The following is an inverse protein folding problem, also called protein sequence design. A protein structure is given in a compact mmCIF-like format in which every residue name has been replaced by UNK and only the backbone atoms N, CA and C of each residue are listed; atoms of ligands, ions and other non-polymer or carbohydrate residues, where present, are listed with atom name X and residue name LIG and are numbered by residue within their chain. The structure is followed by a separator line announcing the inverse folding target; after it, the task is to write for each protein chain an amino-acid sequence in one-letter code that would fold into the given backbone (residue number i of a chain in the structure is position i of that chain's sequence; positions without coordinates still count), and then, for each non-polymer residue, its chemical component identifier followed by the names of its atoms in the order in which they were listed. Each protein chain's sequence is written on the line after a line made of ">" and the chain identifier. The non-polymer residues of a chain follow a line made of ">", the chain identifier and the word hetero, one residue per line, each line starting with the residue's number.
data_IF_369727325026
#
_entry.id   IF_369727325026
#
_cell.length_a   1.000
_cell.length_b   1.000
_cell.length_c   1.000
_cell.angle_alpha   90.00
_cell.angle_beta   90.00
_cell.angle_gamma   90.00
#
_symmetry.space_group_name_H-M   'P 1'
#
loop_
_entity.id
_entity.type
_entity.pdbx_description
1 polymer ?
#
# COMPACT_ATOMS: atom_id res chain seq x y z
N UNK A 1 -53.80 -35.02 -2.86
CA UNK A 1 -53.19 -34.41 -1.51
C UNK A 1 -51.48 -34.08 -1.81
N UNK A 2 -50.79 -34.88 -2.92
CA UNK A 2 -49.70 -34.60 -3.54
C UNK A 2 -49.88 -33.25 -4.46
N UNK A 3 -50.86 -32.42 -4.70
CA UNK A 3 -50.53 -30.93 -5.25
C UNK A 3 -50.66 -29.82 -3.94
N UNK A 4 -50.89 -30.10 -2.94
CA UNK A 4 -51.34 -29.35 -2.33
C UNK A 4 -49.65 -29.17 -1.04
N UNK A 5 -48.89 -30.30 -1.23
CA UNK A 5 -47.70 -30.72 -0.26
C UNK A 5 -47.23 -30.17 -1.03
N UNK A 6 -47.06 -30.25 -2.75
CA UNK A 6 -45.86 -29.57 -3.46
C UNK A 6 -46.04 -28.34 -3.49
N UNK A 7 -47.40 -27.60 -3.53
CA UNK A 7 -47.12 -25.78 -3.50
C UNK A 7 -46.65 -25.48 -2.32
N UNK A 8 -46.63 -26.57 -1.14
CA UNK A 8 -46.05 -25.71 -0.01
C UNK A 8 -44.56 -26.06 0.50
N UNK A 9 -44.16 -27.09 0.06
CA UNK A 9 -42.70 -27.28 -0.04
C UNK A 9 -42.24 -26.02 -0.92
N UNK A 10 -42.53 -25.40 -2.35
CA UNK A 10 -42.30 -24.95 -2.82
C UNK A 10 -41.96 -22.95 -2.19
N UNK A 11 -43.26 -22.96 -1.71
CA UNK A 11 -43.10 -21.82 -0.80
C UNK A 11 -42.26 -21.45 0.73
N UNK A 12 -42.09 -22.64 0.70
CA UNK A 12 -40.58 -22.70 2.30
C UNK A 12 -39.74 -22.55 1.24
N UNK A 13 -39.52 -23.31 0.24
CA UNK A 13 -37.97 -22.98 -0.56
C UNK A 13 -38.18 -21.56 -1.24
N UNK A 14 -38.94 -20.98 -1.64
CA UNK A 14 -39.31 -19.17 -1.70
C UNK A 14 -38.81 -18.90 -0.92
N UNK A 15 -39.13 -19.24 0.82
CA UNK A 15 -38.90 -18.08 1.79
C UNK A 15 -37.52 -18.32 2.29
N UNK A 16 -36.90 -19.43 1.99
CA UNK A 16 -35.61 -20.06 2.53
C UNK A 16 -34.50 -18.66 1.32
N UNK A 17 -35.06 -19.12 0.24
CA UNK A 17 -33.74 -18.30 -0.84
C UNK A 17 -34.43 -17.14 -0.66
N UNK A 18 -35.33 -16.42 -0.12
CA UNK A 18 -35.72 -14.89 0.33
C UNK A 18 -34.74 -14.60 0.95
N UNK A 19 -34.89 -15.22 2.61
CA UNK A 19 -34.02 -14.89 3.45
C UNK A 19 -32.06 -15.04 3.21
N UNK A 20 -31.67 -15.92 2.64
CA UNK A 20 -30.38 -16.57 2.12
C UNK A 20 -29.86 -15.07 1.56
N UNK A 21 -31.01 -15.11 0.46
CA UNK A 21 -30.60 -13.53 -0.48
C UNK A 21 -30.39 -12.57 0.40
N UNK A 22 -31.17 -12.10 1.34
CA UNK A 22 -31.42 -10.60 1.83
C UNK A 22 -29.82 -10.41 2.91
N UNK A 23 -29.69 -12.04 3.47
CA UNK A 23 -28.27 -12.03 4.03
C UNK A 23 -26.96 -12.03 3.71
N UNK A 24 -27.26 -12.61 2.19
CA UNK A 24 -25.96 -12.40 1.51
C UNK A 24 -25.50 -10.71 1.09
N UNK A 25 -26.68 -10.31 0.80
CA UNK A 25 -26.51 -8.80 -0.04
C UNK A 25 -26.31 -8.28 1.86
N UNK A 26 -26.99 -7.81 2.52
CA UNK A 26 -27.25 -7.28 3.68
C UNK A 26 -25.00 -7.77 4.69
N UNK A 27 -24.99 -8.84 4.08
CA UNK A 27 -23.04 -9.21 4.73
C UNK A 27 -22.06 -8.64 4.03
N UNK A 28 -22.63 -8.18 2.69
CA UNK A 28 -21.71 -7.36 1.47
C UNK A 28 -21.50 -5.82 1.92
N UNK A 29 -22.68 -5.46 2.54
CA UNK A 29 -22.65 -4.02 2.99
C UNK A 29 -22.28 -3.95 4.84
N UNK A 30 -21.84 -4.61 5.47
CA UNK A 30 -21.45 -5.09 7.03
C UNK A 30 -19.73 -5.36 7.08
N UNK A 31 -19.12 -6.00 6.04
CA UNK A 31 -17.84 -5.63 5.78
C UNK A 31 -16.69 -5.27 5.16
N UNK A 32 -16.87 -3.67 5.98
CA UNK A 32 -15.97 -2.97 5.71
C UNK A 32 -14.24 -3.04 5.49
N UNK A 33 -13.90 -4.44 5.60
CA UNK A 33 -12.21 -4.84 5.04
C UNK A 33 -12.33 -5.83 4.44
N UNK A 34 -13.58 -6.15 3.64
CA UNK A 34 -13.25 -7.18 2.30
C UNK A 34 -13.14 -6.87 0.82
N UNK A 35 -12.40 -7.20 0.39
CA UNK A 35 -12.07 -7.32 -1.04
C UNK A 35 -13.53 -6.58 -2.08
N UNK A 36 -13.05 -5.30 -2.72
CA UNK A 36 -14.52 -5.00 -3.67
C UNK A 36 -14.88 -6.26 -4.72
N UNK A 37 -14.11 -7.16 -4.79
CA UNK A 37 -14.61 -8.18 -5.41
C UNK A 37 -15.54 -9.18 -4.73
N UNK A 38 -15.07 -9.28 -3.37
CA UNK A 38 -15.71 -10.50 -2.52
C UNK A 38 -17.42 -9.83 -2.23
N UNK A 39 -17.35 -8.41 -1.85
CA UNK A 39 -18.43 -7.68 -1.69
C UNK A 39 -19.79 -7.46 -3.35
N UNK A 40 -18.97 -7.21 -4.31
CA UNK A 40 -19.87 -7.83 -5.71
C UNK A 40 -19.84 -8.89 -5.75
N UNK A 41 -19.28 -9.58 -5.62
CA UNK A 41 -19.72 -11.12 -5.31
C UNK A 41 -21.45 -11.81 -4.77
N UNK A 42 -21.33 -11.11 -3.40
CA UNK A 42 -22.12 -11.51 -2.29
C UNK A 42 -23.43 -10.52 -3.33
N UNK A 43 -22.96 -9.42 -3.32
CA UNK A 43 -24.57 -8.44 -4.12
C UNK A 43 -24.89 -9.44 -5.38
N UNK A 44 -24.26 -10.00 -6.37
CA UNK A 44 -24.93 -10.23 -7.38
C UNK A 44 -25.31 -12.08 -6.99
N UNK A 45 -24.84 -12.97 -6.30
CA UNK A 45 -25.30 -13.91 -5.67
C UNK A 45 -26.75 -13.80 -4.67
N UNK A 46 -26.80 -12.62 -4.29
CA UNK A 46 -27.67 -12.47 -3.30
C UNK A 46 -28.82 -12.65 -4.07
N UNK A 47 -28.61 -11.65 -4.82
CA UNK A 47 -29.92 -11.09 -5.58
C UNK A 47 -30.12 -12.17 -6.59
N UNK A 48 -29.70 -12.97 -7.17
CA UNK A 48 -29.76 -14.09 -8.18
C UNK A 48 -30.25 -15.23 -6.97
N UNK A 49 -30.22 -15.32 -6.20
CA UNK A 49 -30.72 -15.96 -5.00
C UNK A 49 -32.39 -15.51 -4.62
N UNK A 50 -32.68 -14.27 -4.67
CA UNK A 50 -33.61 -13.44 -4.31
C UNK A 50 -34.98 -13.86 -6.21
N UNK A 51 -34.35 -13.40 -6.94
CA UNK A 51 -34.87 -13.63 -8.14
C UNK A 51 -35.29 -15.07 -8.05
N UNK A 52 -34.56 -16.45 -8.10
CA UNK A 52 -34.79 -18.02 -7.88
C UNK A 52 -36.16 -18.08 -6.72
N UNK A 53 -36.04 -17.30 -5.86
CA UNK A 53 -37.17 -17.20 -4.47
C UNK A 53 -38.67 -16.80 -5.22
N UNK A 54 -38.35 -15.25 -5.67
CA UNK A 54 -39.65 -14.62 -6.01
C UNK A 54 -40.10 -15.48 -6.94
N UNK A 55 -39.52 -16.03 -8.47
CA UNK A 55 -40.23 -17.02 -9.36
C UNK A 55 -40.53 -18.43 -9.37
N UNK A 56 -39.60 -19.17 -8.26
CA UNK A 56 -40.56 -19.90 -7.26
C UNK A 56 -41.84 -19.76 -7.06
N UNK A 57 -42.44 -18.60 -6.36
CA UNK A 57 -43.33 -17.79 -5.66
C UNK A 57 -44.64 -17.46 -6.81
N UNK A 58 -43.98 -17.05 -7.69
CA UNK A 58 -44.93 -16.69 -8.83
C UNK A 58 -45.24 -17.89 -9.93
N UNK A 59 -44.23 -19.10 -9.87
CA UNK A 59 -44.58 -20.34 -10.68
C UNK A 59 -46.02 -21.28 -10.13
N UNK A 60 -45.21 -20.75 -8.74
CA UNK A 60 -46.89 -21.37 -7.79
C UNK A 60 -48.07 -20.80 -8.00
N UNK A 61 -48.06 -19.10 -7.74
CA UNK A 61 -49.02 -18.54 -8.11
C UNK A 61 -49.62 -19.09 -9.69
N UNK A 62 -48.76 -18.67 -10.69
CA UNK A 62 -49.62 -19.66 -12.00
C UNK A 62 -49.87 -21.06 -12.46
N UNK A 63 -49.10 -21.62 -11.88
CA UNK A 63 -49.23 -23.44 -12.03
C UNK A 63 -50.79 -23.47 -11.16
N UNK A 64 -51.86 -22.22 -10.41
CA UNK A 64 -53.31 -22.63 -9.87
C UNK A 64 -54.09 -22.43 -11.16
N UNK A 65 -53.50 -22.10 -12.31
CA UNK A 65 -54.48 -21.47 -13.48
C UNK A 65 -54.39 -22.74 -14.68
N UNK A 66 -52.82 -23.34 -15.05
CA UNK A 66 -52.64 -24.30 -16.48
C UNK A 66 -51.80 -24.89 -15.82
N UNK A 67 -51.90 -26.08 -16.48
CA UNK A 67 -50.91 -27.69 -16.19
C UNK A 67 -49.85 -27.46 -16.90
N UNK A 68 -49.66 -26.88 -18.01
CA UNK A 68 -48.30 -27.00 -18.88
C UNK A 68 -47.30 -26.23 -18.81
N UNK A 69 -47.13 -25.26 -17.92
CA UNK A 69 -46.11 -24.12 -17.35
C UNK A 69 -45.42 -24.33 -16.26
N UNK A 70 -45.93 -25.62 -15.52
CA UNK A 70 -45.18 -26.68 -14.45
C UNK A 70 -43.60 -26.86 -14.43
N UNK A 71 -43.54 -27.06 -16.23
CA UNK A 71 -42.28 -27.76 -16.05
C UNK A 71 -41.50 -26.79 -17.47
N UNK A 72 -41.91 -25.77 -17.99
CA UNK A 72 -40.95 -24.83 -18.98
C UNK A 72 -40.71 -23.92 -18.23
N UNK A 73 -41.44 -23.31 -17.59
CA UNK A 73 -41.13 -21.82 -16.65
C UNK A 73 -39.80 -22.19 -15.90
N UNK A 74 -40.18 -23.07 -15.16
CA UNK A 74 -39.69 -23.14 -14.09
C UNK A 74 -37.61 -23.62 -14.59
N UNK A 75 -37.88 -24.68 -15.91
CA UNK A 75 -36.58 -24.77 -16.31
C UNK A 75 -36.16 -23.89 -16.81
N UNK A 76 -36.68 -22.88 -17.63
CA UNK A 76 -35.91 -22.17 -17.94
C UNK A 76 -35.32 -20.40 -17.03
N UNK A 77 -36.31 -20.34 -15.82
CA UNK A 77 -36.00 -19.18 -15.22
C UNK A 77 -35.06 -20.04 -14.11
N UNK A 78 -35.14 -21.07 -13.92
CA UNK A 78 -33.95 -21.67 -12.63
C UNK A 78 -32.43 -22.26 -13.21
N UNK A 79 -32.48 -23.04 -14.39
CA UNK A 79 -31.33 -22.93 -15.46
C UNK A 79 -31.05 -21.57 -16.29
N UNK A 80 -31.52 -21.34 -17.02
CA UNK A 80 -31.52 -20.16 -18.44
C UNK A 80 -31.01 -18.99 -17.35
N UNK A 81 -31.38 -18.63 -16.73
CA UNK A 81 -31.32 -17.00 -15.88
C UNK A 81 -30.08 -17.16 -14.98
N UNK A 82 -29.83 -17.97 -14.17
CA UNK A 82 -28.90 -17.71 -13.62
C UNK A 82 -27.42 -18.16 -14.32
N UNK A 83 -27.69 -19.51 -15.64
CA UNK A 83 -26.25 -19.31 -16.28
C UNK A 83 -26.32 -18.33 -17.27
N UNK A 84 -27.13 -17.47 -17.70
CA UNK A 84 -26.98 -16.33 -18.44
C UNK A 84 -26.51 -15.20 -17.49
N UNK A 85 -26.76 -14.91 -16.06
CA UNK A 85 -26.28 -14.43 -15.77
C UNK A 85 -25.00 -14.50 -14.48
N UNK A 86 -24.73 -15.77 -14.68
CA UNK A 86 -22.99 -16.13 -14.11
C UNK A 86 -22.10 -16.43 -15.38
N UNK A 87 -22.78 -15.90 -16.74
CA UNK A 87 -21.92 -16.13 -17.40
C UNK A 87 -21.67 -14.87 -18.36
N UNK A 88 -22.54 -13.87 -17.99
CA UNK A 88 -22.18 -12.42 -17.83
C UNK A 88 -21.05 -12.01 -16.73
N UNK A 89 -21.65 -12.06 -15.63
CA UNK A 89 -20.43 -11.74 -14.38
C UNK A 89 -19.03 -12.60 -14.67
N UNK A 90 -19.26 -14.22 -15.21
CA UNK A 90 -17.86 -14.69 -15.91
C UNK A 90 -17.27 -13.36 -16.84
N UNK A 91 -18.15 -13.24 -17.74
CA UNK A 91 -17.51 -12.43 -19.33
C UNK A 91 -16.79 -10.81 -18.52
N UNK A 92 -17.27 -10.15 -17.50
CA UNK A 92 -17.12 -8.83 -16.82
C UNK A 92 -15.96 -8.92 -15.62
N UNK A 93 -15.97 -10.41 -15.27
CA UNK A 93 -15.10 -10.37 -14.19
C UNK A 93 -13.72 -10.61 -15.20
N UNK A 94 -13.50 -11.15 -16.35
CA UNK A 94 -12.47 -11.50 -16.99
C UNK A 94 -12.14 -9.84 -18.05
N UNK A 95 -13.18 -9.40 -18.49
CA UNK A 95 -12.68 -7.82 -18.98
C UNK A 95 -12.11 -7.12 -18.01
N UNK A 96 -12.49 -6.96 -16.47
CA UNK A 96 -11.87 -6.64 -15.66
C UNK A 96 -10.30 -7.30 -15.41
N UNK A 97 -10.18 -8.10 -15.09
CA UNK A 97 -8.53 -8.21 -14.98
C UNK A 97 -7.93 -8.17 -16.26
N UNK A 98 -8.40 -8.48 -17.64
CA UNK A 98 -7.59 -8.16 -19.36
C UNK A 98 -7.33 -6.68 -18.86
N UNK A 99 -8.51 -5.79 -18.45
CA UNK A 99 -8.74 -4.49 -18.42
C UNK A 99 -7.21 -4.01 -17.38
N UNK A 100 -6.95 -4.40 -16.10
CA UNK A 100 -6.19 -4.86 -15.18
C UNK A 100 -5.03 -5.27 -15.72
N UNK A 101 -4.58 -6.23 -16.36
CA UNK A 101 -3.13 -6.63 -16.82
C UNK A 101 -2.56 -5.51 -17.64
N UNK A 102 -3.81 -5.03 -18.36
CA UNK A 102 -3.15 -3.98 -19.77
C UNK A 102 -2.68 -2.86 -19.04
N UNK A 103 -3.57 -2.61 -17.89
CA UNK A 103 -3.25 -1.19 -16.95
C UNK A 103 -2.05 -1.43 -16.28
N UNK A 104 -1.41 -2.99 -16.27
CA UNK A 104 -0.11 -3.17 -15.10
C UNK A 104 1.01 -3.27 -16.46
N UNK A 105 0.67 -3.39 -17.45
CA UNK A 105 1.50 -3.27 -18.45
C UNK A 105 1.72 -2.30 -18.92
N UNK A 106 1.15 -1.18 -19.00
CA UNK A 106 1.03 0.78 -19.67
C UNK A 106 2.10 1.27 -18.38
N UNK A 107 1.72 0.57 -17.14
CA UNK A 107 2.05 1.25 -15.96
C UNK A 107 3.71 0.56 -15.99
N UNK A 108 4.38 -0.34 -16.42
CA UNK A 108 5.72 -1.32 -16.12
C UNK A 108 6.06 -0.94 -17.64
N UNK A 109 5.61 -0.60 -18.64
CA UNK A 109 6.43 -0.08 -19.81
C UNK A 109 6.80 1.07 -19.73
N UNK A 110 6.51 1.90 -18.61
CA UNK A 110 6.73 2.87 -18.80
C UNK A 110 5.77 4.02 -19.75
N UNK A 111 4.20 3.53 -20.39
CA UNK A 111 3.87 4.02 -21.82
C UNK A 111 2.67 4.73 -21.04
N UNK A 112 2.38 4.57 -19.37
CA UNK A 112 1.38 5.67 -18.87
C UNK A 112 1.92 6.61 -18.56
N UNK A 113 2.93 6.61 -18.25
CA UNK A 113 4.22 7.53 -17.86
C UNK A 113 4.24 8.72 -19.21
N UNK A 114 4.99 7.94 -19.63
CA UNK A 114 5.57 8.92 -20.96
C UNK A 114 5.49 8.39 -22.22
N UNK A 115 4.20 8.00 -22.51
CA UNK A 115 3.74 7.73 -23.96
C UNK A 115 3.45 9.19 -24.76
N UNK A 116 3.06 9.86 -24.72
CA UNK A 116 3.08 11.32 -25.52
C UNK A 116 4.17 11.42 -25.55
N UNK A 117 5.67 11.39 -25.31
CA UNK A 117 6.40 11.80 -24.95
C UNK A 117 7.74 10.38 -25.59
N UNK A 118 7.52 10.52 -27.11
CA UNK A 118 8.52 9.45 -27.59
C UNK A 118 9.79 9.05 -26.93
N UNK A 119 11.12 10.45 -27.27
CA UNK A 119 12.28 10.07 -26.28
C UNK A 119 11.96 9.64 -25.07
N UNK A 120 11.01 10.13 -23.84
CA UNK A 120 11.28 9.81 -22.36
C UNK A 120 10.68 8.01 -22.81
N UNK A 121 9.63 7.96 -23.04
CA UNK A 121 8.93 6.67 -23.24
C UNK A 121 10.27 5.67 -23.94
N UNK A 122 10.96 6.17 -24.53
CA UNK A 122 12.13 4.47 -25.54
C UNK A 122 13.20 4.79 -23.84
N UNK A 123 13.61 5.66 -23.28
CA UNK A 123 14.59 5.47 -21.92
C UNK A 123 13.72 4.63 -21.30
N UNK A 124 12.44 4.73 -20.61
CA UNK A 124 11.52 3.99 -19.81
C UNK A 124 11.35 2.78 -20.10
N UNK A 125 11.01 2.12 -21.59
CA UNK A 125 11.27 0.91 -22.30
C UNK A 125 12.78 0.58 -21.74
N UNK A 126 13.54 1.38 -21.87
CA UNK A 126 15.04 0.42 -21.89
C UNK A 126 15.48 0.59 -20.11
N UNK A 127 14.52 1.63 -19.25
CA UNK A 127 14.85 0.94 -17.99
C UNK A 127 13.51 0.21 -17.83
N UNK A 128 12.59 -0.54 -18.02
CA UNK A 128 12.22 -1.71 -17.75
C UNK A 128 12.52 -2.84 -18.56
N UNK A 129 13.21 -2.84 -19.36
CA UNK A 129 14.42 -4.01 -19.83
C UNK A 129 15.62 -4.30 -18.75
N UNK A 130 15.96 -3.24 -18.03
CA UNK A 130 17.09 -3.21 -17.55
C UNK A 130 18.37 -3.01 -18.24
N UNK A 131 18.31 -2.31 -19.16
CA UNK A 131 19.45 -2.57 -20.16
C UNK A 131 20.42 -1.50 -20.26
N UNK A 132 21.27 -1.02 -19.91
CA UNK A 132 21.94 -0.24 -19.30
C UNK A 132 22.29 0.91 -20.88
N UNK A 133 23.16 -0.14 -21.69
CA UNK A 133 23.50 0.31 -23.21
C UNK A 133 22.39 1.39 -23.43
N UNK A 134 20.98 0.12 -23.68
CA UNK A 134 19.59 0.81 -24.05
C UNK A 134 19.44 2.40 -23.63
N UNK A 135 19.46 2.25 -22.67
CA UNK A 135 18.78 3.51 -21.40
C UNK A 135 19.62 4.86 -21.93
N UNK A 136 21.49 4.56 -21.97
CA UNK A 136 22.33 5.62 -22.66
C UNK A 136 22.26 5.93 -24.16
N UNK A 137 21.75 5.14 -24.59
CA UNK A 137 21.75 5.67 -25.95
C UNK A 137 20.12 5.99 -25.79
N UNK A 138 19.25 5.88 -25.49
CA UNK A 138 18.02 6.23 -25.69
C UNK A 138 17.82 8.24 -24.80
N UNK A 139 18.47 8.20 -24.25
CA UNK A 139 18.92 9.02 -23.27
C UNK A 139 19.70 10.56 -24.44
N UNK A 140 20.51 10.19 -24.77
CA UNK A 140 20.53 10.97 -26.16
C UNK A 140 19.72 11.65 -26.76
N UNK A 141 18.90 11.24 -26.76
CA UNK A 141 17.40 11.71 -27.72
C UNK A 141 16.94 12.78 -27.01
N UNK A 142 17.13 12.61 -25.26
CA UNK A 142 16.17 13.35 -24.36
C UNK A 142 17.42 14.69 -24.06
N UNK A 143 16.33 16.14 -24.47
CA UNK A 143 17.22 16.80 -24.20
C UNK A 143 17.42 16.95 -22.19
N UNK A 144 16.31 17.26 -21.45
CA UNK A 144 16.46 16.78 -20.40
C UNK A 144 15.86 15.94 -19.60
N UNK A 145 16.80 15.16 -18.50
CA UNK A 145 16.12 13.87 -17.69
C UNK A 145 15.27 14.28 -17.04
N UNK A 146 14.93 15.45 -16.41
CA UNK A 146 14.18 15.61 -15.24
C UNK A 146 13.25 16.38 -16.05
N UNK A 147 12.83 16.18 -17.45
CA UNK A 147 11.46 16.60 -17.78
C UNK A 147 10.14 15.55 -17.25
N UNK A 148 9.10 16.26 -17.01
CA UNK A 148 8.12 15.30 -16.61
C UNK A 148 6.92 14.82 -17.67
N UNK A 149 6.62 13.60 -17.39
CA UNK A 149 5.85 13.00 -18.02
C UNK A 149 4.42 12.86 -17.69
N UNK A 150 3.12 12.44 -17.39
CA UNK A 150 2.08 12.61 -16.91
C UNK A 150 2.39 12.76 -15.31
N UNK A 151 0.91 13.39 -15.01
CA UNK A 151 1.34 13.44 -13.55
C UNK A 151 2.68 14.12 -13.08
N UNK A 152 3.31 14.78 -13.51
CA UNK A 152 4.63 15.46 -12.90
C UNK A 152 5.99 13.96 -12.88
N UNK A 153 5.40 12.83 -13.18
CA UNK A 153 6.29 11.83 -13.06
C UNK A 153 7.85 12.10 -13.69
N UNK A 154 8.84 11.59 -13.30
CA UNK A 154 10.31 12.27 -13.60
C UNK A 154 11.00 10.65 -13.94
N UNK A 155 11.83 10.30 -14.86
CA UNK A 155 12.02 9.26 -15.20
C UNK A 155 12.91 8.50 -14.06
N UNK A 156 13.54 9.74 -13.43
CA UNK A 156 14.13 8.63 -12.12
C UNK A 156 13.69 8.46 -11.07
N UNK A 157 11.99 9.11 -10.73
CA UNK A 157 11.30 9.11 -10.09
C UNK A 157 10.77 7.67 -10.28
N UNK A 158 10.28 7.84 -11.62
CA UNK A 158 9.83 6.11 -11.87
C UNK A 158 10.34 5.06 -11.91
N UNK A 159 11.98 4.94 -12.37
CA UNK A 159 12.79 4.13 -12.12
C UNK A 159 13.32 3.24 -10.43
N UNK A 160 13.19 4.55 -9.52
CA UNK A 160 12.95 4.52 -8.31
C UNK A 160 12.34 3.34 -7.57
N UNK A 161 10.60 3.90 -8.26
CA UNK A 161 9.47 3.24 -7.64
C UNK A 161 9.06 2.16 -7.96
N UNK A 162 10.05 1.60 -9.47
CA UNK A 162 10.09 0.49 -9.74
C UNK A 162 10.90 -0.75 -9.22
N UNK A 163 11.50 0.38 -8.33
CA UNK A 163 12.85 -0.85 -7.84
C UNK A 163 11.76 -1.56 -6.32
N UNK A 164 11.11 -0.74 -6.14
CA UNK A 164 10.22 -1.92 -4.73
C UNK A 164 10.15 -3.08 -5.20
N UNK A 165 9.61 -3.20 -6.34
CA UNK A 165 8.95 -4.73 -6.47
C UNK A 165 10.41 -5.39 -7.24
N UNK A 166 11.33 -4.55 -7.77
CA UNK A 166 12.16 -5.00 -8.97
C UNK A 166 13.52 -4.72 -8.61
N UNK A 167 14.37 -5.22 -7.80
CA UNK A 167 15.51 -4.55 -6.76
C UNK A 167 16.35 -4.82 -8.14
N UNK A 168 16.92 -5.48 -8.79
CA UNK A 168 17.77 -5.49 -10.29
C UNK A 168 17.90 -4.11 -10.72
N UNK A 169 16.73 -3.68 -10.98
CA UNK A 169 16.95 -2.10 -11.44
C UNK A 169 17.55 -0.52 -11.01
N UNK A 170 18.07 -1.29 -9.22
CA UNK A 170 19.24 -0.64 -8.89
C UNK A 170 20.22 -0.11 -9.70
N UNK A 171 20.31 -0.75 -11.03
CA UNK A 171 21.88 -0.30 -12.36
C UNK A 171 21.05 0.58 -13.04
N UNK A 172 19.69 0.70 -13.49
CA UNK A 172 18.97 1.72 -13.88
C UNK A 172 18.63 2.96 -13.57
N UNK A 173 18.47 3.12 -12.50
CA UNK A 173 18.78 4.34 -11.34
C UNK A 173 20.32 4.59 -11.53
N UNK A 174 21.33 3.67 -11.06
CA UNK A 174 22.29 4.01 -11.26
C UNK A 174 23.26 5.33 -12.57
N UNK A 175 22.68 3.97 -13.63
CA UNK A 175 22.72 4.73 -14.90
C UNK A 175 22.23 6.05 -15.39
N UNK A 176 21.01 6.47 -15.07
CA UNK A 176 20.37 7.69 -15.14
C UNK A 176 20.90 8.94 -14.13
N UNK A 177 21.51 8.49 -12.94
CA UNK A 177 22.27 9.27 -12.11
C UNK A 177 24.02 9.32 -13.08
N UNK A 178 24.15 8.42 -13.44
CA UNK A 178 25.57 8.74 -14.27
C UNK A 178 25.65 9.55 -15.28
N UNK A 179 24.13 9.66 -16.13
CA UNK A 179 24.00 10.71 -17.19
C UNK A 179 23.46 12.03 -16.57
N UNK A 180 23.35 12.69 -15.43
CA UNK A 180 22.95 13.96 -14.74
C UNK A 180 21.80 13.88 -14.63
N UNK A 181 21.18 12.51 -13.88
CA UNK A 181 19.45 12.55 -13.65
C UNK A 181 19.75 13.16 -12.28
N UNK A 182 19.28 14.72 -11.87
CA UNK A 182 19.22 15.12 -10.22
C UNK A 182 18.09 14.08 -9.10
N UNK A 183 18.60 13.40 -8.14
CA UNK A 183 18.35 12.78 -7.33
C UNK A 183 17.27 13.74 -6.09
N UNK A 184 17.87 15.17 -6.78
CA UNK A 184 17.33 16.30 -5.32
C UNK A 184 16.19 16.86 -6.53
N UNK A 185 15.72 16.63 -7.49
CA UNK A 185 14.88 17.42 -8.59
C UNK A 185 13.25 16.92 -8.17
N UNK A 186 12.30 17.78 -7.75
CA UNK A 186 11.04 17.98 -7.64
C UNK A 186 10.46 19.07 -9.03
N UNK A 187 9.45 18.70 -9.84
CA UNK A 187 8.46 19.51 -9.57
C UNK A 187 6.89 20.16 -8.94
N UNK A 188 6.91 19.85 -7.79
CA UNK A 188 5.87 19.57 -6.95
C UNK A 188 4.62 18.50 -7.04
N UNK A 189 4.98 17.51 -7.91
CA UNK A 189 4.08 16.51 -8.01
C UNK A 189 5.09 15.65 -6.92
N UNK A 190 3.91 14.61 -7.16
CA UNK A 190 4.58 13.50 -5.86
C UNK A 190 5.39 12.39 -6.56
N UNK A 191 4.70 12.11 -7.45
CA UNK A 191 5.82 11.58 -8.56
C UNK A 191 6.87 11.64 -9.07
N UNK A 192 7.55 13.37 -8.67
CA UNK A 192 8.85 13.52 -9.19
C UNK A 192 10.07 13.65 -8.02
N UNK A 193 9.50 13.38 -6.50
CA UNK A 193 10.24 12.73 -5.32
C UNK A 193 11.26 11.20 -5.14
N UNK A 194 12.20 11.44 -6.60
CA UNK A 194 13.06 10.63 -6.64
C UNK A 194 13.64 10.29 -4.94
N UNK A 195 14.44 11.24 -4.22
CA UNK A 195 15.10 10.80 -3.15
C UNK A 195 13.70 10.66 -2.00
N UNK A 196 12.62 11.12 -1.96
CA UNK A 196 12.17 11.00 -1.06
C UNK A 196 11.39 9.32 -1.37
N UNK A 197 11.19 8.61 -2.54
CA UNK A 197 10.77 7.52 -2.56
C UNK A 197 12.21 6.45 -2.42
N UNK A 198 13.10 6.96 -2.84
CA UNK A 198 14.52 6.21 -2.35
C UNK A 198 14.92 5.39 -1.43
N UNK A 199 14.68 6.18 -0.57
CA UNK A 199 14.09 5.48 1.03
C UNK A 199 13.57 4.29 1.69
N UNK A 200 12.23 4.08 0.91
CA UNK A 200 11.57 2.85 0.88
C UNK A 200 11.96 1.79 -0.08
N UNK A 201 13.28 1.82 -0.64
CA UNK A 201 14.11 0.89 -1.48
C UNK A 201 14.97 -0.02 -0.48
N UNK A 202 15.73 -0.73 -1.21
CA UNK A 202 17.01 -1.17 -1.00
C UNK A 202 18.18 -0.50 -0.35
N UNK A 203 18.87 -0.79 0.85
CA UNK A 203 20.23 0.05 1.01
C UNK A 203 20.81 0.60 0.04
N UNK A 204 20.71 -0.67 -0.77
CA UNK A 204 21.97 -0.30 -1.98
C UNK A 204 21.41 0.94 -2.83
N UNK A 205 19.82 0.85 -3.20
CA UNK A 205 19.57 2.16 -4.00
C UNK A 205 19.47 3.48 -3.02
N UNK A 206 19.38 3.41 -2.01
CA UNK A 206 19.52 4.95 -1.70
C UNK A 206 21.15 4.92 -1.51
N UNK A 207 21.92 3.76 -0.99
CA UNK A 207 23.42 4.50 -1.27
C UNK A 207 23.82 5.12 -2.75
N UNK A 208 23.07 4.49 -3.73
CA UNK A 208 23.51 4.81 -5.30
C UNK A 208 23.20 6.53 -5.20
N UNK A 209 21.34 6.61 -4.66
CA UNK A 209 20.83 7.65 -4.65
C UNK A 209 21.80 8.93 -3.90
N UNK A 210 22.53 8.77 -3.02
CA UNK A 210 23.16 10.05 -2.10
C UNK A 210 24.84 9.48 -2.40
N UNK A 211 25.56 8.52 -3.21
CA UNK A 211 26.69 8.29 -3.31
C UNK A 211 26.52 9.71 -5.13
N UNK A 212 25.20 10.32 -5.30
CA UNK A 212 25.44 10.72 -6.94
C UNK A 212 24.68 12.09 -6.24
N UNK A 213 25.00 12.47 -5.13
CA UNK A 213 24.49 13.78 -4.68
C UNK A 213 22.88 14.03 -3.81
N UNK A 214 22.51 12.94 -3.70
CA UNK A 214 21.18 12.91 -3.52
C UNK A 214 21.16 13.79 -1.57
N UNK A 215 20.59 14.73 -1.54
CA UNK A 215 19.67 15.22 0.11
C UNK A 215 19.51 14.24 1.05
N UNK A 216 20.46 13.88 2.03
CA UNK A 216 19.97 13.04 3.07
C UNK A 216 19.22 13.51 3.83
N UNK A 217 18.52 14.78 3.73
CA UNK A 217 17.51 16.12 4.28
C UNK A 217 16.71 16.01 3.84
N UNK A 218 16.80 15.44 2.10
CA UNK A 218 15.45 15.61 1.62
C UNK A 218 14.30 15.50 2.44
N UNK A 219 13.36 16.07 1.79
CA UNK A 219 11.84 15.65 2.01
C UNK A 219 11.00 14.81 1.32
N UNK A 220 10.06 14.02 1.97
CA UNK A 220 8.84 13.62 0.74
C UNK A 220 7.80 14.44 0.45
N UNK A 221 6.88 13.96 -0.56
CA UNK A 221 5.94 14.91 -1.37
C UNK A 221 4.94 15.72 -0.14
N UNK A 222 4.64 14.76 0.82
CA UNK A 222 4.10 15.47 1.96
C UNK A 222 4.92 16.26 3.17
N UNK A 223 6.16 16.61 2.52
CA UNK A 223 7.08 17.24 3.41
C UNK A 223 8.00 16.23 5.01
N UNK A 224 7.42 15.42 4.68
CA UNK A 224 8.31 14.49 5.56
C UNK A 224 9.74 13.94 5.48
N UNK A 225 10.65 14.27 6.48
CA UNK A 225 11.95 14.30 6.19
C UNK A 225 12.31 12.67 5.74
N UNK A 226 13.37 12.14 4.64
CA UNK A 226 13.19 10.95 4.56
C UNK A 226 13.93 10.22 5.59
N UNK A 227 14.45 10.80 6.89
CA UNK A 227 15.09 9.59 7.65
C UNK A 227 14.29 8.91 8.88
N UNK A 228 12.71 10.17 8.56
CA UNK A 228 11.55 9.64 9.69
C UNK A 228 10.78 8.28 8.89
N UNK A 229 10.58 8.65 7.54
CA UNK A 229 10.01 7.65 6.69
C UNK A 229 10.96 6.53 6.24
N UNK A 230 11.93 6.09 6.93
CA UNK A 230 12.81 5.01 6.70
C UNK A 230 11.88 3.42 7.42
N UNK A 231 10.76 3.76 7.72
CA UNK A 231 10.09 2.57 8.72
C UNK A 231 8.76 2.63 7.85
N UNK A 232 8.43 3.81 7.13
CA UNK A 232 7.01 3.38 6.49
C UNK A 232 6.43 2.71 5.73
N UNK A 233 7.16 2.02 4.79
CA UNK A 233 7.00 1.25 3.47
C UNK A 233 8.21 -0.55 3.71
N UNK A 234 7.06 -1.43 4.20
CA UNK A 234 7.91 -2.46 3.99
C UNK A 234 8.22 -3.28 3.41
N UNK A 235 8.39 -2.78 2.36
CA UNK A 235 9.16 -3.82 1.28
C UNK A 235 10.84 -4.04 1.14
N UNK A 236 11.32 -3.55 1.95
CA UNK A 236 12.65 -4.04 2.79
C UNK A 236 12.89 -4.06 4.22
N UNK A 237 12.32 -5.14 4.56
CA UNK A 237 12.20 -4.98 6.19
C UNK A 237 13.12 -5.16 7.12
N UNK A 238 14.47 -5.92 6.58
CA UNK A 238 15.81 -5.73 6.97
C UNK A 238 16.87 -4.76 6.25
N UNK A 239 16.65 -3.99 5.98
CA UNK A 239 17.30 -2.78 5.47
C UNK A 239 17.46 -1.70 5.87
N UNK A 240 16.37 -1.35 6.75
CA UNK A 240 15.90 -0.15 7.71
C UNK A 240 17.34 0.52 8.09
N UNK A 241 18.22 -0.33 9.31
CA UNK A 241 19.25 -0.20 9.91
C UNK A 241 20.32 0.29 9.24
N UNK A 242 20.65 -0.64 7.59
CA UNK A 242 21.53 -0.03 7.05
C UNK A 242 21.33 1.54 6.22
N UNK A 243 19.60 1.09 6.13
CA UNK A 243 19.32 2.86 5.59
C UNK A 243 19.62 3.91 6.19
N UNK A 244 19.10 3.55 7.56
CA UNK A 244 19.46 4.85 8.66
C UNK A 244 21.10 5.01 8.51
N UNK A 245 21.75 4.13 9.18
CA UNK A 245 23.10 4.55 8.95
C UNK A 245 23.44 5.41 7.68
N UNK A 246 23.22 4.73 6.61
CA UNK A 246 23.63 5.80 5.30
C UNK A 246 22.92 7.03 5.39
N UNK A 247 21.49 7.16 5.76
CA UNK A 247 21.56 8.41 5.73
C UNK A 247 22.20 9.51 6.73
N UNK A 248 22.29 9.04 8.18
CA UNK A 248 23.21 9.63 9.41
C UNK A 248 24.78 9.87 9.00
N UNK A 249 25.29 8.93 7.94
CA UNK A 249 26.84 8.96 7.79
C UNK A 249 26.94 9.72 6.27
N UNK A 250 25.79 10.05 6.03
CA UNK A 250 25.74 11.32 4.79
C UNK A 250 25.41 12.90 5.93
N UNK A 251 24.94 12.69 6.98
CA UNK A 251 24.97 13.84 7.33
C UNK A 251 22.71 14.32 7.45
N UNK A 252 21.92 13.32 7.72
CA UNK A 252 21.05 13.40 7.59
C UNK A 252 20.85 13.85 9.65
N UNK A 253 19.90 15.18 9.45
CA UNK A 253 19.69 15.63 10.67
C UNK A 253 19.16 15.01 11.21
N UNK A 254 19.85 14.13 12.52
CA UNK A 254 19.41 12.64 13.05
C UNK A 254 17.94 13.34 14.02
N UNK A 255 17.55 15.31 14.28
CA UNK A 255 16.90 15.98 15.61
C UNK A 255 15.68 16.53 14.28
N UNK A 256 15.67 16.22 12.99
CA UNK A 256 14.52 16.34 12.20
C UNK A 256 13.17 15.79 12.82
N UNK A 257 12.25 16.76 12.83
CA UNK A 257 10.93 16.69 13.79
C UNK A 257 9.81 15.96 11.67
N UNK A 258 8.76 15.24 12.27
CA UNK A 258 7.43 15.72 11.72
C UNK A 258 6.96 16.81 11.40
N UNK A 259 6.61 17.56 10.20
CA UNK A 259 5.53 18.07 10.27
C UNK A 259 4.26 18.40 11.05
N UNK A 260 4.02 19.66 11.39
CA UNK A 260 2.75 19.69 12.19
C UNK A 260 1.59 18.96 11.56
N UNK A 261 1.31 19.30 10.10
CA UNK A 261 0.05 18.29 9.32
C UNK A 261 0.04 17.20 10.00
N UNK A 262 0.96 16.42 10.46
CA UNK A 262 1.10 15.01 10.71
C UNK A 262 0.30 14.49 11.91
N UNK A 263 -1.09 14.60 12.38
CA UNK A 263 -2.14 15.21 13.21
C UNK A 263 -0.97 13.86 14.47
N UNK A 264 -0.74 13.01 14.80
CA UNK A 264 -0.88 12.11 15.58
C UNK A 264 0.57 11.93 15.78
N UNK A 265 2.31 12.45 14.84
CA UNK A 265 3.55 12.21 15.13
C UNK A 265 3.68 14.03 15.02
N UNK A 266 3.01 15.24 14.91
CA UNK A 266 3.28 16.25 14.79
C UNK A 266 4.56 16.55 16.02
N UNK A 267 5.86 17.05 15.32
CA UNK A 267 6.82 17.53 15.93
C UNK A 267 7.97 16.27 16.58
N UNK A 268 6.94 15.06 16.49
CA UNK A 268 8.40 13.72 16.74
C UNK A 268 9.15 14.01 16.17
N UNK A 269 10.50 13.61 17.33
CA UNK A 269 12.04 13.12 16.36
C UNK A 269 12.12 11.98 15.73
N UNK A 270 12.79 11.33 15.48
CA UNK A 270 13.44 10.11 15.26
C UNK A 270 13.26 9.21 16.18
N UNK A 271 13.87 10.26 17.14
CA UNK A 271 13.97 9.05 18.54
C UNK A 271 13.30 8.89 19.23
N UNK A 272 11.75 10.18 19.39
CA UNK A 272 10.36 9.85 19.67
C UNK A 272 9.89 9.08 19.02
N UNK A 273 9.90 8.54 17.89
CA UNK A 273 9.41 8.00 16.80
C UNK A 273 9.58 6.75 17.23
N UNK A 274 10.98 5.98 17.66
CA UNK A 274 11.52 4.99 17.78
C UNK A 274 11.10 4.59 18.69
N UNK A 275 10.95 5.25 19.61
CA UNK A 275 10.87 5.06 21.58
C UNK A 275 9.39 4.45 21.33
N UNK A 276 8.41 5.63 21.04
CA UNK A 276 6.72 5.19 21.03
C UNK A 276 6.51 3.94 20.83
N UNK A 277 7.17 3.32 19.18
CA UNK A 277 7.24 2.47 18.44
C UNK A 277 7.38 0.97 19.06
N UNK A 278 8.02 1.45 20.40
CA UNK A 278 8.79 -0.07 20.76
C UNK A 278 7.75 -0.69 21.70
N UNK A 279 7.09 -0.05 21.99
CA UNK A 279 5.40 -0.96 22.33
C UNK A 279 4.92 -1.88 21.17
N UNK A 280 5.26 -1.74 20.20
CA UNK A 280 4.17 -2.36 18.85
C UNK A 280 5.63 -3.09 18.46
N UNK A 281 6.75 -2.88 18.01
CA UNK A 281 8.09 -3.34 17.77
C UNK A 281 9.51 -3.14 18.73
N UNK A 282 9.87 -4.01 19.33
CA UNK A 282 10.51 -3.83 20.20
C UNK A 282 12.32 -3.74 19.57
N UNK A 283 12.36 -3.97 18.89
CA UNK A 283 13.89 -3.81 18.14
C UNK A 283 13.32 -2.06 17.53
N UNK A 284 12.41 -1.23 18.09
CA UNK A 284 12.67 0.20 17.71
C UNK A 284 13.35 0.87 18.99
N UNK A 285 13.25 -0.06 20.14
CA UNK A 285 14.49 0.72 21.37
C UNK A 285 15.66 0.71 21.25
N UNK A 286 16.20 -0.98 20.04
CA UNK A 286 17.71 -1.09 20.02
C UNK A 286 17.69 0.04 18.80
N UNK A 287 16.71 0.72 18.26
CA UNK A 287 16.34 1.69 17.23
C UNK A 287 17.17 3.09 17.77
N UNK A 288 16.09 3.47 18.89
CA UNK A 288 16.25 4.63 20.06
C UNK A 288 17.61 4.99 20.01
N UNK A 289 18.07 3.47 20.88
CA UNK A 289 19.32 3.24 21.74
C UNK A 289 20.63 3.84 20.75
N UNK A 290 20.54 3.18 19.39
CA UNK A 290 21.64 3.87 18.32
C UNK A 290 21.59 4.93 17.98
N UNK A 291 20.34 6.05 18.13
CA UNK A 291 20.08 7.67 17.60
C UNK A 291 20.57 8.14 18.57
N UNK A 292 20.53 7.10 19.84
CA UNK A 292 21.35 8.26 21.24
C UNK A 292 22.80 8.34 21.12
N UNK A 293 23.23 6.87 20.64
CA UNK A 293 24.48 6.90 20.58
C UNK A 293 25.31 7.44 19.25
N UNK A 294 24.46 8.11 18.50
CA UNK A 294 24.83 9.21 17.38
C UNK A 294 24.56 10.66 17.03
N UNK A 295 23.80 10.74 18.82
CA UNK A 295 23.97 12.58 19.09
C UNK A 295 22.61 12.50 19.09
N UNK A 296 21.77 12.01 19.15
CA UNK A 296 20.43 12.01 18.88
C UNK A 296 20.20 12.88 20.56
N UNK A 297 19.25 14.38 20.37
CA UNK A 297 19.17 14.75 21.78
C UNK A 297 17.49 14.33 22.21
N UNK A 298 17.71 13.78 23.64
CA UNK A 298 16.74 13.14 24.62
C UNK A 298 15.47 14.27 24.82
N UNK A 299 16.17 15.74 24.40
CA UNK A 299 15.61 16.69 25.67
C UNK A 299 14.30 17.35 24.58
N UNK A 300 14.29 16.80 22.94
CA UNK A 300 13.44 17.48 22.00
C UNK A 300 12.01 16.97 22.97
N UNK A 301 11.17 17.85 22.78
CA UNK A 301 9.04 17.90 23.22
C UNK A 301 8.84 17.92 21.94
N UNK A 302 7.74 16.57 21.29
CA UNK A 302 6.99 16.85 20.84
C UNK A 302 5.99 17.84 20.89
N UNK A 303 4.46 17.96 19.84
CA UNK A 303 3.55 18.92 19.67
C UNK A 303 2.64 18.85 20.77
N UNK A 304 2.37 17.24 21.25
CA UNK A 304 1.61 16.67 22.15
C UNK A 304 1.97 16.93 23.23
N UNK A 305 3.57 17.35 23.54
CA UNK A 305 4.32 17.48 25.02
C UNK A 305 5.14 16.23 25.63
N UNK A 306 4.88 15.50 24.90
CA UNK A 306 5.60 13.85 24.86
C UNK A 306 7.09 14.20 24.63
N UNK A 307 7.83 13.44 25.80
CA UNK A 307 9.45 13.89 25.27
C UNK A 307 10.01 12.53 25.90
N UNK A 308 11.17 11.91 25.25
CA UNK A 308 11.81 10.49 25.35
C UNK A 308 12.16 10.10 26.79
N UNK A 309 11.70 11.07 27.64
CA UNK A 309 11.88 10.82 29.39
C UNK A 309 10.62 9.95 29.79
N UNK A 310 9.15 10.55 29.54
CA UNK A 310 8.17 10.29 29.60
C UNK A 310 7.78 9.25 29.35
N UNK A 311 8.30 9.26 27.90
CA UNK A 311 7.68 8.13 26.75
C UNK A 311 8.14 6.60 27.76
N UNK A 312 9.56 6.67 28.08
CA UNK A 312 10.29 5.74 28.83
C UNK A 312 9.63 5.20 29.94
N UNK A 313 9.55 6.27 30.83
CA UNK A 313 8.30 5.88 32.09
C UNK A 313 7.48 5.47 32.16
N UNK A 314 6.48 5.70 31.30
CA UNK A 314 4.76 5.38 30.51
C UNK A 314 5.12 3.79 29.94
N UNK A 315 6.33 3.52 29.37
CA UNK A 315 6.18 2.11 28.46
C UNK A 315 6.77 1.33 29.98
N UNK A 316 8.19 1.53 30.71
CA UNK A 316 8.26 0.81 31.90
C UNK A 316 6.95 0.61 32.92
N UNK A 317 5.84 1.51 33.25
CA UNK A 317 4.56 1.11 33.86
C UNK A 317 4.16 0.27 33.40
N UNK A 318 3.97 0.58 31.76
CA UNK A 318 2.89 -0.54 30.96
C UNK A 318 3.30 -2.08 31.33
N UNK A 319 4.77 -2.54 31.02
CA UNK A 319 5.52 -3.72 31.13
C UNK A 319 5.64 -4.05 32.89
N UNK A 320 5.10 -2.89 33.54
CA UNK A 320 4.96 -3.49 35.02
C UNK A 320 3.37 -4.52 35.28
N UNK A 321 2.61 -4.00 34.44
CA UNK A 321 1.32 -4.43 34.42
C UNK A 321 0.87 -5.67 33.19
N UNK A 322 1.79 -5.62 32.67
CA UNK A 322 2.09 -6.59 31.52
C UNK A 322 2.98 -7.64 31.33
N UNK A 323 2.90 -8.67 29.82
CA UNK A 323 4.63 -9.25 29.67
C UNK A 323 5.63 -9.22 30.33
N UNK A 324 5.75 -8.10 31.29
CA UNK A 324 7.48 -7.74 31.58
C UNK A 324 7.77 -6.71 30.18
N UNK A 325 9.19 -6.17 30.15
CA UNK A 325 9.50 -5.72 29.28
C UNK A 325 10.49 -6.25 28.23
N UNK A 326 10.61 -6.32 27.25
CA UNK A 326 11.20 -6.80 26.03
C UNK A 326 12.86 -6.61 26.73
N UNK A 327 13.95 -7.43 25.40
CA UNK A 327 14.79 -7.16 25.89
C UNK A 327 15.53 -6.02 25.60
N UNK A 328 15.54 -5.55 24.70
CA UNK A 328 15.86 -4.69 23.87
C UNK A 328 15.42 -2.94 24.59
N UNK A 329 14.91 -2.96 25.59
CA UNK A 329 13.93 -2.04 26.41
C UNK A 329 15.11 -1.83 27.54
N UNK A 330 15.62 -2.63 27.85
CA UNK A 330 16.73 -2.40 29.65
C UNK A 330 18.18 -1.97 28.70
N UNK A 331 18.38 -2.44 27.78
CA UNK A 331 19.77 -1.76 27.47
C UNK A 331 19.73 0.31 27.20
N UNK A 332 18.33 0.92 26.77
CA UNK A 332 17.71 1.94 26.30
C UNK A 332 17.35 2.73 28.24
N UNK A 333 16.88 1.92 28.65
CA UNK A 333 16.61 1.97 30.02
C UNK A 333 17.65 2.98 30.41
N UNK A 334 18.60 1.73 30.93
CA UNK A 334 20.33 1.40 31.30
C UNK A 334 20.67 3.14 31.29
N UNK A 335 20.83 3.08 29.34
CA UNK A 335 21.65 4.56 29.03
C UNK A 335 20.77 5.70 29.64
N UNK A 336 19.55 5.88 29.94
CA UNK A 336 18.24 7.09 29.79
C UNK A 336 18.88 7.18 31.73
N UNK A 337 18.85 6.25 32.59
CA UNK A 337 19.43 6.72 33.52
C UNK A 337 20.95 6.96 34.13
N UNK A 338 21.19 6.04 33.07
CA UNK A 338 22.88 6.69 33.06
C UNK A 338 23.48 7.80 32.68
N UNK A 339 22.70 8.90 31.63
CA UNK A 339 22.65 10.09 31.32
C UNK A 339 21.71 11.31 31.48
N UNK A 340 20.91 10.60 32.72
CA UNK A 340 20.20 11.27 34.25
C UNK A 340 18.84 12.14 33.40
N UNK A 341 18.39 11.61 32.62
CA UNK A 341 17.21 11.10 31.50
C UNK A 341 16.17 11.01 32.37
N UNK A 342 16.58 9.74 32.92
CA UNK A 342 15.10 9.10 33.61
C UNK A 342 15.64 8.81 35.26
N UNK A 343 14.90 8.56 36.71
CA UNK A 343 15.34 8.30 37.78
C UNK A 343 15.33 7.33 37.95
#
# INVERSE_FOLDING_TARGET
>A
MIRKIFQIVLWLAAGAYAVVGVLAITGALGSAREADSLRHAYIVFGSMILIIGATAAFVTFLANKWVGFLFVAPLILCLGLPVGFFGAFWIDMEKGEVHRRQMEEEVRSGRYAFGDQPALLAVAQAISANDQDAIRAAAKAVPDLQAPGRDGTTLLCWAVRETWQRPQLVEAVRTLLSLGANPNYTNGHRESFAMGNAVHGSARLLQSMLDSGGDPNARDEFGRPIILMNWYLGYYPNDQRARLNLLLDRGADINSTMPESESEFAGYTLLLYRTRMGLDDSRAYADALHLLERGADPNRVAADGMNFSKMLTEHREHFTTGRGAPAEFSPLWEWAQTHGITR
#
